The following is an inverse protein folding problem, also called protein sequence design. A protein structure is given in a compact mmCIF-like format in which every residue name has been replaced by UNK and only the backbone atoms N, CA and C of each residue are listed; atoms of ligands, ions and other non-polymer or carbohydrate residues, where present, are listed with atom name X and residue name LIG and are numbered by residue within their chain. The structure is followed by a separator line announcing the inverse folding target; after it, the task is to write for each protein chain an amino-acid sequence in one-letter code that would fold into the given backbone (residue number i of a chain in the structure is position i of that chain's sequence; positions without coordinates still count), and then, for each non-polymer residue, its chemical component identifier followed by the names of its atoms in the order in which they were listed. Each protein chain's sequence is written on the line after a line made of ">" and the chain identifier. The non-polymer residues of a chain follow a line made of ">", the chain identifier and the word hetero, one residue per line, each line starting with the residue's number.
data_IF_387399363722
#
_entry.id   IF_387399363722
#
_cell.length_a   1.000
_cell.length_b   1.000
_cell.length_c   1.000
_cell.angle_alpha   90.00
_cell.angle_beta   90.00
_cell.angle_gamma   90.00
#
_symmetry.space_group_name_H-M   'P 1'
#
loop_
_entity.id
_entity.type
_entity.pdbx_description
1 polymer ?
#
# COMPACT_ATOMS: atom_id res chain seq x y z
N UNK A 1 -0.34 1.59 -30.69
CA UNK A 1 0.01 0.24 -29.99
C UNK A 1 1.52 1.62 -28.76
N UNK A 2 1.07 1.85 -27.33
CA UNK A 2 2.40 2.25 -26.70
C UNK A 2 2.86 0.91 -25.63
N UNK A 3 4.00 0.41 -25.34
CA UNK A 3 3.73 -0.49 -24.74
C UNK A 3 3.82 0.02 -23.10
N UNK A 4 3.06 -0.68 -22.42
CA UNK A 4 3.34 -0.38 -21.00
C UNK A 4 4.77 -0.50 -20.21
N UNK A 5 5.73 0.36 -20.48
CA UNK A 5 6.90 0.75 -19.85
C UNK A 5 7.04 0.51 -18.67
N UNK A 6 7.82 -0.76 -18.48
CA UNK A 6 8.97 -0.92 -17.70
C UNK A 6 8.78 -0.76 -16.05
N UNK A 7 7.98 -1.00 -15.85
CA UNK A 7 8.13 -0.77 -13.72
C UNK A 7 7.25 -1.56 -12.97
N UNK A 8 6.53 -2.55 -13.97
CA UNK A 8 5.78 -4.12 -13.51
C UNK A 8 6.81 -4.58 -13.56
N UNK A 9 8.05 -4.99 -13.72
CA UNK A 9 8.93 -5.98 -13.59
C UNK A 9 9.96 -6.33 -12.54
N UNK A 10 9.21 -5.49 -11.19
CA UNK A 10 9.94 -6.14 -9.81
C UNK A 10 9.02 -6.18 -8.67
N UNK A 11 7.83 -6.13 -9.04
CA UNK A 11 7.06 -7.15 -7.93
C UNK A 11 7.26 -8.34 -8.69
N UNK A 12 7.33 -9.76 -7.75
CA UNK A 12 6.43 -11.00 -8.17
C UNK A 12 5.47 -10.48 -9.12
N UNK A 13 5.32 -11.57 -10.22
CA UNK A 13 3.82 -11.62 -10.81
C UNK A 13 2.55 -11.13 -9.74
N UNK A 14 1.93 -9.58 -9.77
CA UNK A 14 0.81 -9.68 -9.15
C UNK A 14 -0.03 -10.64 -8.71
N UNK A 15 -0.24 -11.77 -9.35
CA UNK A 15 -0.82 -13.15 -9.14
C UNK A 15 -0.24 -13.97 -7.66
N UNK A 16 1.26 -13.97 -8.50
CA UNK A 16 2.33 -14.50 -7.15
C UNK A 16 2.00 -14.09 -5.82
N UNK A 17 1.98 -12.38 -5.90
CA UNK A 17 2.10 -11.46 -4.71
C UNK A 17 0.40 -11.61 -4.03
N UNK A 18 -0.12 -11.99 -5.08
CA UNK A 18 -2.25 -11.92 -4.45
C UNK A 18 -2.20 -13.49 -3.89
N UNK A 19 -1.47 -14.43 -4.23
CA UNK A 19 -1.57 -15.81 -4.03
C UNK A 19 -0.96 -15.68 -2.42
N UNK A 20 0.45 -15.00 -2.43
CA UNK A 20 1.47 -15.24 -1.16
C UNK A 20 0.36 -14.07 -0.39
N UNK A 21 -0.28 -12.88 -0.58
CA UNK A 21 -1.57 -12.27 0.24
C UNK A 21 -2.23 -13.18 1.04
N UNK A 22 -2.78 -14.30 0.39
CA UNK A 22 -4.20 -14.93 0.12
C UNK A 22 -3.30 -15.85 1.25
N UNK A 23 -2.51 -16.68 1.16
CA UNK A 23 -1.77 -17.54 2.06
C UNK A 23 -1.70 -17.31 3.52
N UNK A 24 -1.17 -16.17 3.57
CA UNK A 24 -0.76 -15.42 4.84
C UNK A 24 -1.69 -14.27 5.83
N UNK A 25 -3.32 -14.38 5.13
CA UNK A 25 -3.66 -13.83 5.82
C UNK A 25 -4.51 -14.77 7.57
N UNK A 26 -4.32 -15.03 8.43
CA UNK A 26 -5.20 -15.21 9.33
C UNK A 26 -5.59 -13.72 10.37
N UNK A 27 -6.61 -14.08 10.25
CA UNK A 27 -7.69 -12.28 11.01
C UNK A 27 -7.08 -12.29 11.94
N UNK A 28 -6.61 -11.43 12.75
CA UNK A 28 -6.02 -10.86 14.12
C UNK A 28 -6.66 -9.42 14.32
N UNK A 29 -7.44 -8.65 15.04
CA UNK A 29 -8.10 -7.76 15.29
C UNK A 29 -7.53 -6.49 15.10
N UNK A 30 -8.67 -5.66 14.94
CA UNK A 30 -8.36 -3.86 14.62
C UNK A 30 -7.49 -3.28 15.71
N UNK A 31 -7.21 -1.99 15.24
CA UNK A 31 -6.78 -0.79 16.39
C UNK A 31 -8.26 0.21 15.65
N UNK A 32 -8.71 0.72 16.79
CA UNK A 32 -9.88 1.50 16.77
C UNK A 32 -9.35 2.72 15.96
N UNK A 33 -10.60 3.26 15.08
CA UNK A 33 -10.63 3.63 13.79
C UNK A 33 -10.91 5.34 14.24
N UNK A 34 -10.94 5.76 15.22
CA UNK A 34 -11.35 6.95 16.14
C UNK A 34 -9.11 7.96 16.09
N UNK A 35 -8.82 7.41 16.82
CA UNK A 35 -7.45 7.14 17.03
C UNK A 35 -6.68 7.54 15.90
N UNK A 36 -7.43 6.95 14.34
CA UNK A 36 -6.60 7.35 13.38
C UNK A 36 -6.67 8.42 12.98
N UNK A 37 -7.91 8.07 12.67
CA UNK A 37 -9.01 9.83 12.30
C UNK A 37 -7.97 11.24 12.56
N UNK A 38 -7.89 11.11 13.98
CA UNK A 38 -6.95 12.46 14.82
C UNK A 38 -5.31 12.69 14.29
N UNK A 39 -4.74 11.37 13.84
CA UNK A 39 -3.36 11.39 13.63
C UNK A 39 -3.24 11.59 12.37
N UNK A 40 -4.13 11.55 10.94
CA UNK A 40 -4.20 11.54 9.64
C UNK A 40 -4.54 13.16 9.14
N UNK A 41 -5.24 13.85 9.90
CA UNK A 41 -5.64 15.12 9.68
C UNK A 41 -5.09 16.22 9.05
N UNK A 42 -4.16 15.88 9.54
CA UNK A 42 -2.68 16.60 8.77
C UNK A 42 -1.63 15.90 8.50
N UNK A 43 -1.18 16.27 6.90
CA UNK A 43 0.15 15.57 6.56
C UNK A 43 1.19 15.99 7.02
N UNK A 44 2.10 15.07 7.49
CA UNK A 44 3.11 15.37 8.24
C UNK A 44 4.62 15.25 7.10
N UNK A 45 4.65 17.27 7.47
CA UNK A 45 5.98 17.22 6.82
C UNK A 45 7.37 17.72 7.47
N UNK A 46 7.99 17.11 6.52
CA UNK A 46 9.77 16.97 7.20
C UNK A 46 10.15 15.92 7.38
N UNK A 47 11.82 15.73 7.19
CA UNK A 47 12.62 14.58 7.71
C UNK A 47 13.01 14.62 9.01
N UNK A 48 12.81 15.29 10.06
CA UNK A 48 12.91 14.84 11.20
C UNK A 48 13.18 14.03 11.98
N UNK A 49 12.10 13.01 11.57
CA UNK A 49 11.56 12.12 12.45
C UNK A 49 11.81 10.71 12.05
N UNK A 50 12.26 10.84 10.61
CA UNK A 50 12.11 9.32 9.68
C UNK A 50 13.32 8.39 10.49
N UNK A 51 13.04 7.03 10.07
CA UNK A 51 14.22 6.47 10.39
C UNK A 51 14.77 5.35 9.33
N UNK A 52 16.15 4.98 9.92
CA UNK A 52 16.91 4.87 8.67
C UNK A 52 17.22 3.42 9.68
N UNK A 53 18.24 2.36 8.57
CA UNK A 53 18.40 0.86 8.76
C UNK A 53 19.58 1.28 9.39
N UNK A 54 20.71 0.19 9.44
CA UNK A 54 21.86 0.10 10.20
C UNK A 54 22.96 0.12 8.63
N UNK A 55 22.70 0.46 7.62
CA UNK A 55 23.34 0.48 6.30
C UNK A 55 22.62 2.17 5.69
N UNK A 56 22.28 2.71 6.64
CA UNK A 56 21.76 4.29 6.35
C UNK A 56 20.27 4.36 5.49
N UNK A 57 19.63 3.12 4.84
CA UNK A 57 18.50 3.14 4.40
C UNK A 57 17.14 3.72 4.95
N UNK A 58 16.51 4.79 4.48
CA UNK A 58 15.62 5.05 5.03
C UNK A 58 14.58 4.00 5.04
N UNK A 59 13.56 3.68 6.20
CA UNK A 59 12.71 2.92 6.37
C UNK A 59 11.89 3.24 5.26
N UNK A 60 10.36 2.67 5.18
CA UNK A 60 9.56 2.58 4.32
C UNK A 60 8.48 1.56 4.70
N UNK A 61 7.13 2.31 5.15
CA UNK A 61 6.03 1.21 5.29
C UNK A 61 4.57 1.18 4.59
N UNK A 62 4.30 0.51 4.45
CA UNK A 62 2.47 0.93 3.41
C UNK A 62 2.00 -0.32 3.31
N UNK A 63 1.02 -0.67 2.74
CA UNK A 63 -0.55 -1.33 2.81
C UNK A 63 -0.45 -1.77 1.48
N UNK A 64 -0.83 -2.96 1.13
CA UNK A 64 -1.79 -3.59 0.17
C UNK A 64 -2.92 -3.42 0.18
N UNK A 65 -4.26 -2.43 -0.17
CA UNK A 65 -5.21 -2.32 0.11
C UNK A 65 -6.24 -3.56 -0.58
N UNK A 66 -6.99 -3.87 -0.20
CA UNK A 66 -8.20 -4.85 -0.79
C UNK A 66 -8.82 -5.20 -0.72
N UNK A 67 -9.86 -5.94 -1.24
CA UNK A 67 -11.86 -6.09 -0.52
C UNK A 67 -12.02 -7.03 -1.99
N UNK A 68 -13.39 -8.05 -1.33
CA UNK A 68 -13.58 -8.64 -2.15
C UNK A 68 -14.57 -7.76 -3.09
N UNK A 69 -15.19 -8.59 -4.08
CA UNK A 69 -16.34 -7.79 -4.92
C UNK A 69 -17.44 -9.00 -4.08
N UNK A 70 -18.75 -8.57 -4.36
CA UNK A 70 -19.62 -9.29 -4.03
C UNK A 70 -19.27 -10.28 -5.34
N UNK A 71 -19.48 -11.41 -4.93
CA UNK A 71 -19.19 -13.25 -5.43
C UNK A 71 -20.64 -13.04 -6.27
N UNK A 72 -21.08 -12.68 -7.65
CA UNK A 72 -21.97 -13.34 -8.32
C UNK A 72 -21.31 -15.49 -8.22
N UNK A 73 -22.61 -16.41 -7.85
CA UNK A 73 -22.78 -17.28 -7.64
C UNK A 73 -21.80 -17.93 -8.95
N UNK A 74 -20.62 -18.87 -8.36
CA UNK A 74 -19.74 -19.73 -9.10
C UNK A 74 -17.96 -18.99 -9.59
N UNK A 75 -17.34 -17.22 -8.95
CA UNK A 75 -16.49 -17.28 -9.02
C UNK A 75 -15.24 -17.53 -8.50
N UNK A 76 -13.96 -17.96 -8.79
CA UNK A 76 -13.06 -18.32 -7.43
C UNK A 76 -12.64 -17.41 -6.52
N UNK A 77 -12.36 -17.10 -5.66
CA UNK A 77 -11.96 -16.39 -4.62
C UNK A 77 -10.97 -15.54 -4.78
N UNK A 78 -9.87 -16.19 -6.03
CA UNK A 78 -9.12 -14.74 -6.56
C UNK A 78 -9.57 -14.15 -8.09
N UNK A 79 -10.14 -14.28 -8.37
CA UNK A 79 -11.68 -14.04 -9.30
C UNK A 79 -12.03 -12.61 -8.38
N UNK A 80 -12.32 -12.78 -7.20
CA UNK A 80 -13.33 -11.79 -6.16
C UNK A 80 -12.63 -11.11 -5.65
N UNK A 81 -10.97 -11.10 -5.87
CA UNK A 81 -10.36 -9.86 -4.90
C UNK A 81 -9.70 -8.79 -5.67
N UNK A 82 -10.16 -6.87 -5.74
CA UNK A 82 -9.34 -6.33 -6.20
C UNK A 82 -8.61 -6.08 -5.16
N UNK A 83 -7.24 -4.82 -5.58
CA UNK A 83 -6.43 -4.54 -5.19
C UNK A 83 -6.28 -2.88 -5.78
N UNK A 84 -6.08 -1.87 -4.10
CA UNK A 84 -6.21 -0.86 -4.60
C UNK A 84 -4.28 -0.40 -5.05
N UNK A 85 -4.35 0.49 -6.06
CA UNK A 85 -3.27 0.72 -6.42
C UNK A 85 -3.18 2.29 -6.91
N UNK A 86 -2.08 3.28 -6.66
CA UNK A 86 -2.38 4.36 -6.84
C UNK A 86 -1.18 5.30 -7.75
N UNK A 87 -1.00 5.79 -8.70
CA UNK A 87 -0.05 6.59 -9.78
C UNK A 87 1.46 7.20 -8.82
N UNK A 88 2.23 7.02 -9.34
CA UNK A 88 3.05 7.67 -9.37
C UNK A 88 3.21 9.06 -9.46
N UNK A 89 3.86 9.58 -8.17
CA UNK A 89 3.95 11.37 -8.57
C UNK A 89 4.40 11.75 -9.63
N UNK A 90 4.92 11.26 -10.57
CA UNK A 90 5.97 11.50 -11.72
C UNK A 90 4.72 11.14 -12.89
N UNK A 91 4.12 10.63 -12.62
CA UNK A 91 2.93 10.31 -13.83
C UNK A 91 3.36 8.41 -14.15
N UNK A 92 4.26 8.58 -14.08
CA UNK A 92 4.85 6.76 -14.51
C UNK A 92 4.84 5.84 -13.96
N UNK A 93 3.63 5.30 -14.27
CA UNK A 93 3.21 3.87 -13.37
C UNK A 93 2.47 3.63 -12.39
N UNK A 94 1.90 2.39 -11.73
CA UNK A 94 1.54 2.45 -10.52
C UNK A 94 2.19 2.01 -9.21
N UNK A 95 1.41 2.38 -8.18
CA UNK A 95 2.58 1.57 -6.95
C UNK A 95 1.34 1.82 -5.71
N UNK A 96 1.63 0.86 -4.75
CA UNK A 96 0.83 0.41 -3.63
C UNK A 96 1.14 1.61 -2.37
N UNK A 97 0.65 2.39 -1.83
CA UNK A 97 0.42 3.29 -0.84
C UNK A 97 1.73 3.02 0.11
N UNK A 98 2.44 4.15 0.06
CA UNK A 98 3.77 3.80 1.21
C UNK A 98 4.16 4.86 1.45
N UNK A 99 5.03 5.35 2.60
CA UNK A 99 5.91 6.52 2.99
C UNK A 99 6.64 6.00 4.11
N UNK A 100 6.91 7.62 4.84
CA UNK A 100 7.74 7.16 5.89
C UNK A 100 8.01 6.95 6.90
N UNK A 101 8.24 5.66 7.33
CA UNK A 101 8.16 4.85 8.92
C UNK A 101 9.26 6.13 10.29
N UNK A 102 8.43 6.86 11.05
CA UNK A 102 8.67 7.98 11.87
C UNK A 102 9.27 7.12 13.30
N UNK A 103 9.53 8.49 14.18
CA UNK A 103 9.95 7.78 15.46
C UNK A 103 9.23 7.99 16.54
N UNK A 104 7.53 8.36 16.11
CA UNK A 104 6.64 8.56 17.16
C UNK A 104 5.50 7.67 16.99
N UNK A 105 5.43 6.79 16.03
CA UNK A 105 4.48 5.78 15.64
C UNK A 105 5.22 4.13 15.48
N UNK A 106 3.95 3.57 15.11
CA UNK A 106 4.45 2.20 15.26
C UNK A 106 4.04 2.16 13.65
N UNK A 107 5.03 0.40 13.23
CA UNK A 107 5.29 0.34 11.81
C UNK A 107 3.60 0.35 11.30
N UNK A 108 2.59 -0.49 12.03
CA UNK A 108 1.53 -0.82 11.47
C UNK A 108 0.56 0.98 11.19
N UNK A 109 0.77 1.74 12.58
CA UNK A 109 0.33 2.97 12.45
C UNK A 109 1.02 3.63 11.54
N UNK A 110 1.95 3.96 10.87
CA UNK A 110 2.81 4.96 10.03
C UNK A 110 1.96 3.68 8.23
N UNK A 111 1.62 2.53 8.23
CA UNK A 111 1.11 1.88 7.31
C UNK A 111 -0.20 2.34 7.60
N UNK A 112 -0.82 2.55 8.01
CA UNK A 112 -2.28 3.04 7.77
C UNK A 112 -2.17 4.43 7.42
N UNK A 113 -1.54 5.31 8.37
CA UNK A 113 -1.43 6.67 8.04
C UNK A 113 -1.26 7.07 6.57
N UNK A 114 -0.09 6.42 5.93
CA UNK A 114 0.33 6.57 4.49
C UNK A 114 -0.96 5.97 3.67
N UNK A 115 -1.92 5.07 3.94
CA UNK A 115 -2.38 4.94 3.02
C UNK A 115 -3.72 5.66 2.93
N UNK A 116 -4.23 5.98 4.03
CA UNK A 116 -5.12 7.20 4.31
C UNK A 116 -4.73 8.26 3.20
N UNK A 117 -3.31 8.88 3.41
CA UNK A 117 -2.49 10.11 3.12
C UNK A 117 -2.97 9.73 1.51
N UNK A 118 -2.16 8.90 1.32
CA UNK A 118 -1.55 8.43 -0.12
C UNK A 118 -3.05 8.21 -0.98
N UNK A 119 -4.11 7.33 -0.83
CA UNK A 119 -5.16 6.41 -1.23
C UNK A 119 -6.23 6.71 -0.87
N UNK A 120 -6.67 7.56 0.55
CA UNK A 120 -7.70 8.11 0.84
C UNK A 120 -8.79 6.79 1.32
N UNK A 121 -8.29 5.38 1.91
CA UNK A 121 -9.26 4.38 2.02
C UNK A 121 -8.43 3.40 3.70
N UNK A 122 -9.73 3.57 4.38
CA UNK A 122 -9.32 2.89 5.69
C UNK A 122 -10.14 1.64 5.75
N UNK A 123 -9.43 0.77 6.77
CA UNK A 123 -9.37 -1.05 7.12
C UNK A 123 -8.95 -1.17 8.00
N UNK A 124 -8.74 -3.21 8.01
CA UNK A 124 -8.15 -3.54 9.02
C UNK A 124 -7.28 -3.86 8.51
N UNK A 125 -5.99 -3.75 9.48
CA UNK A 125 -4.21 -4.05 8.91
C UNK A 125 -4.19 -5.34 9.32
N UNK A 126 -3.83 -6.04 8.34
CA UNK A 126 -3.40 -7.88 8.30
C UNK A 126 -2.05 -7.50 8.80
N UNK A 127 -1.56 -9.22 8.60
CA UNK A 127 -0.60 -9.73 8.37
C UNK A 127 0.60 -8.47 7.63
N UNK A 128 1.77 -8.40 8.31
CA UNK A 128 2.94 -8.16 7.68
C UNK A 128 3.47 -9.19 6.44
N UNK A 129 3.08 -8.72 5.06
CA UNK A 129 3.59 -10.08 3.55
C UNK A 129 4.87 -9.75 3.53
N UNK A 130 6.10 -8.60 4.04
CA UNK A 130 7.31 -9.04 3.63
C UNK A 130 7.89 -7.84 4.15
N UNK A 131 9.65 -7.70 3.60
CA UNK A 131 10.94 -7.03 3.73
C UNK A 131 11.13 -6.41 2.09
N UNK A 132 10.83 -5.37 2.08
CA UNK A 132 11.78 -5.09 0.08
C UNK A 132 12.52 -4.37 0.39
N UNK A 133 13.68 -4.57 -0.63
CA UNK A 133 14.71 -3.44 -0.45
C UNK A 133 14.57 -2.77 -1.52
N UNK A 134 14.47 -1.92 -2.35
CA UNK A 134 14.42 -1.02 -3.82
C UNK A 134 15.38 0.41 -4.09
N UNK A 135 16.01 0.14 -4.92
CA UNK A 135 17.14 1.32 -5.12
C UNK A 135 16.32 2.84 -5.59
N UNK A 136 16.50 3.77 -4.66
CA UNK A 136 15.76 4.98 -5.24
C UNK A 136 16.63 5.52 -6.71
N UNK A 137 15.82 5.72 -7.93
CA UNK A 137 16.32 6.23 -9.00
C UNK A 137 16.99 7.62 -8.69
N UNK A 138 16.88 8.50 -8.18
CA UNK A 138 17.94 9.74 -7.81
C UNK A 138 18.95 9.73 -7.10
N UNK A 139 19.30 8.66 -6.18
CA UNK A 139 20.60 9.08 -5.41
C UNK A 139 21.72 7.59 -5.17
N UNK A 140 21.16 6.80 -6.13
CA UNK A 140 21.65 5.48 -5.47
C UNK A 140 21.62 5.14 -4.57
N UNK A 141 20.36 5.13 -3.31
CA UNK A 141 19.89 5.14 -2.22
C UNK A 141 19.75 3.96 -1.88
N UNK A 142 19.49 3.35 -1.06
CA UNK A 142 18.79 1.73 -1.17
C UNK A 142 17.27 2.21 0.03
N UNK A 143 16.04 2.08 0.01
CA UNK A 143 14.83 1.92 0.45
C UNK A 143 14.62 0.65 1.52
N UNK A 144 13.91 0.01 2.39
CA UNK A 144 13.95 -0.80 3.43
C UNK A 144 12.43 -0.82 3.44
N UNK A 145 11.46 -1.18 2.26
CA UNK A 145 9.88 -0.91 2.74
C UNK A 145 9.74 -2.41 3.60
N UNK A 146 8.47 -2.44 4.21
CA UNK A 146 7.49 -3.24 4.90
C UNK A 146 6.13 -2.34 4.59
N UNK A 147 5.23 -3.90 4.14
CA UNK A 147 4.20 -4.02 3.41
C UNK A 147 3.02 -4.79 4.34
N UNK A 148 1.89 -4.43 4.68
CA UNK A 148 1.06 -5.23 5.48
C UNK A 148 -0.44 -5.43 4.54
N UNK A 149 -0.80 -6.52 4.58
CA UNK A 149 -2.10 -6.48 3.94
C UNK A 149 -2.88 -5.95 4.59
N UNK A 150 -3.89 -4.98 3.87
CA UNK A 150 -4.94 -3.90 4.51
C UNK A 150 -6.54 -4.68 3.68
N UNK A 151 -7.66 -5.06 4.83
CA UNK A 151 -8.79 -5.53 4.04
C UNK A 151 -9.82 -3.97 4.37
N UNK A 152 -10.06 -3.48 3.38
CA UNK A 152 -10.22 -2.14 3.34
C UNK A 152 -12.03 -2.12 3.80
N UNK A 153 -12.76 -1.17 4.14
CA UNK A 153 -13.50 -0.95 5.05
C UNK A 153 -14.41 0.28 4.53
N UNK A 154 -13.56 1.30 4.41
CA UNK A 154 -14.54 2.50 3.82
C UNK A 154 -13.24 3.27 2.51
N UNK A 155 -13.76 4.16 1.80
CA UNK A 155 -13.12 4.78 0.64
C UNK A 155 -13.65 6.07 1.46
N UNK A 156 -12.67 7.05 1.13
CA UNK A 156 -13.03 8.84 1.95
C UNK A 156 -13.33 9.26 0.12
N UNK A 157 -14.02 9.98 0.43
CA UNK A 157 -14.18 10.81 -0.21
C UNK A 157 -13.30 12.08 -0.66
N UNK A 158 -12.38 12.57 0.55
CA UNK A 158 -11.43 13.20 0.86
C UNK A 158 -10.68 13.43 1.35
N UNK A 159 -9.16 13.39 1.22
CA UNK A 159 -7.93 12.38 1.83
C UNK A 159 -6.68 13.65 1.27
N UNK A 160 -5.60 13.74 2.04
CA UNK A 160 -4.83 14.36 1.85
C UNK A 160 -4.00 14.49 0.37
N UNK A 161 -3.51 13.58 -0.04
CA UNK A 161 -2.98 13.57 -1.61
C UNK A 161 -3.80 13.72 -2.86
N UNK A 162 -5.31 13.84 -2.20
CA UNK A 162 -6.13 13.47 -3.44
C UNK A 162 -5.72 14.76 -4.70
N UNK A 163 -4.96 15.23 -4.85
CA UNK A 163 -4.56 16.28 -6.08
C UNK A 163 -3.49 15.86 -6.69
N UNK A 164 -2.89 15.05 -5.94
CA UNK A 164 -1.72 14.61 -6.94
C UNK A 164 -1.42 13.32 -6.79
N UNK A 165 -2.32 12.20 -6.26
CA UNK A 165 -2.76 10.80 -6.12
C UNK A 165 -3.91 10.40 -6.56
N UNK A 166 -4.37 10.19 -7.60
CA UNK A 166 -5.16 9.29 -8.21
C UNK A 166 -5.61 7.60 -8.09
N UNK A 167 -6.15 7.28 -7.18
CA UNK A 167 -6.58 5.51 -7.04
C UNK A 167 -7.13 4.85 -7.96
N UNK A 168 -7.10 3.86 -8.00
CA UNK A 168 -7.85 2.54 -9.06
C UNK A 168 -7.91 1.62 -8.34
N UNK A 169 -9.10 0.44 -8.40
CA UNK A 169 -8.77 -0.63 -8.13
C UNK A 169 -8.70 -1.42 -9.28
N UNK A 170 -7.54 -2.55 -9.23
CA UNK A 170 -7.26 -3.18 -10.19
C UNK A 170 -7.94 -4.46 -9.80
N UNK A 171 -8.22 -5.87 -10.38
CA UNK A 171 -8.26 -6.90 -10.61
C UNK A 171 -7.70 -8.14 -11.26
N UNK A 172 -6.95 -8.92 -11.27
CA UNK A 172 -5.97 -9.69 -12.20
C UNK A 172 -7.19 -10.10 -13.22
N UNK A 173 -7.01 -9.11 -14.07
CA UNK A 173 -7.66 -9.80 -15.49
C UNK A 173 -6.71 -10.99 -16.25
N UNK A 174 -7.20 -12.15 -16.42
CA UNK A 174 -7.27 -13.20 -17.29
C UNK A 174 -7.29 -12.52 -18.19
N UNK A 175 -6.14 -12.11 -19.07
CA UNK A 175 -6.34 -12.05 -20.54
C UNK A 175 -6.10 -13.32 -21.46
N UNK A 176 -7.26 -13.93 -21.26
CA UNK A 176 -7.42 -15.86 -22.49
C UNK A 176 -7.09 -15.08 -23.69
#
# INVERSE_FOLDING_TARGET
>A
MGGISGFLMKFPSLIHFLLSLLEKIPARLPMPIEKLVSRVSYPRTGRHLQRYNNRGFRLVVGCIPYRYRESEDGKSIEEAIEVLVINAQNGKGILFPKGGWEKDESMEEAAIRETVEEAGVVGVIECKLGKWCYKSKRQSIYHEGHMFGLLVKQELDGWPEKNIRKREWVCDSVES
#
